data_IF_872254588283
#
_entry.id   IF_872254588283
#
_cell.length_a   1.000
_cell.length_b   1.000
_cell.length_c   1.000
_cell.angle_alpha   90.00
_cell.angle_beta   90.00
_cell.angle_gamma   90.00
#
_symmetry.space_group_name_H-M   'P 1'
#
loop_
_entity.id
_entity.type
_entity.pdbx_description
1 polymer ?
#
# COMPACT_ATOMS: atom_id res chain seq x y z
N UNK A 1 -10.52 -16.78 -12.95
CA UNK A 1 -11.37 -16.11 -13.71
C UNK A 1 -11.68 -16.87 -15.54
N UNK A 2 -12.84 -16.78 -15.43
CA UNK A 2 -13.19 -17.25 -17.38
C UNK A 2 -13.25 -15.90 -17.89
N UNK A 3 -13.28 -15.98 -19.20
CA UNK A 3 -13.50 -14.90 -20.20
C UNK A 3 -14.76 -14.42 -19.85
N UNK A 4 -15.48 -14.52 -19.37
CA UNK A 4 -16.65 -14.17 -19.11
C UNK A 4 -16.69 -13.09 -17.95
N UNK A 5 -16.09 -13.57 -17.42
CA UNK A 5 -15.96 -12.32 -16.07
C UNK A 5 -15.01 -11.08 -16.94
N UNK A 6 -14.10 -11.25 -17.40
CA UNK A 6 -13.37 -9.84 -17.72
C UNK A 6 -14.07 -8.86 -18.25
N UNK A 7 -15.11 -9.54 -19.30
CA UNK A 7 -15.72 -9.26 -20.29
C UNK A 7 -17.03 -7.82 -19.21
N UNK A 8 -17.50 -8.84 -18.12
CA UNK A 8 -18.37 -8.44 -17.42
C UNK A 8 -17.65 -7.44 -16.19
N UNK A 9 -17.03 -7.15 -16.36
CA UNK A 9 -16.02 -6.26 -15.40
C UNK A 9 -15.83 -4.85 -16.09
N UNK A 10 -15.43 -5.24 -18.06
CA UNK A 10 -15.32 -4.09 -18.31
C UNK A 10 -16.70 -3.47 -19.27
N UNK A 11 -17.33 -4.22 -19.26
CA UNK A 11 -18.67 -3.67 -19.63
C UNK A 11 -19.80 -3.08 -18.62
N UNK A 12 -19.62 -4.32 -17.82
CA UNK A 12 -21.29 -3.87 -16.59
C UNK A 12 -20.09 -3.87 -15.01
N UNK A 13 -20.56 -4.89 -14.50
CA UNK A 13 -20.01 -5.19 -12.82
C UNK A 13 -19.70 -6.47 -12.56
N UNK A 14 -18.76 -6.97 -11.85
CA UNK A 14 -18.43 -8.28 -11.61
C UNK A 14 -17.66 -8.31 -9.88
N UNK A 15 -18.54 -8.98 -9.64
CA UNK A 15 -18.04 -9.43 -7.87
C UNK A 15 -16.22 -11.00 -8.10
N UNK A 16 -15.35 -10.89 -7.16
CA UNK A 16 -14.52 -11.70 -7.68
C UNK A 16 -13.60 -11.58 -5.88
N UNK A 17 -12.70 -12.43 -5.91
CA UNK A 17 -11.67 -12.65 -4.94
C UNK A 17 -10.55 -11.78 -5.56
N UNK A 18 -10.33 -11.04 -4.58
CA UNK A 18 -9.07 -9.89 -4.47
C UNK A 18 -8.32 -10.96 -3.79
N UNK A 19 -6.54 -10.65 -4.14
CA UNK A 19 -5.37 -11.09 -3.61
C UNK A 19 -5.45 -11.08 -2.06
N UNK A 20 -5.00 -11.37 -1.17
CA UNK A 20 -5.22 -11.29 0.19
C UNK A 20 -4.11 -10.17 0.42
N UNK A 21 -4.25 -8.97 1.10
CA UNK A 21 -4.07 -8.14 1.72
C UNK A 21 -3.53 -7.96 3.20
N UNK A 22 -3.04 -7.49 3.83
CA UNK A 22 -2.56 -7.16 5.39
C UNK A 22 -2.09 -5.55 5.13
N UNK A 23 -2.57 -5.18 6.81
CA UNK A 23 -2.36 -3.82 6.83
C UNK A 23 -1.57 -3.68 8.40
N UNK A 24 -0.48 -2.46 7.73
CA UNK A 24 0.05 -2.56 8.85
C UNK A 24 0.23 -0.82 9.39
N UNK A 25 0.23 -0.17 10.40
CA UNK A 25 -0.39 0.79 11.10
C UNK A 25 0.80 1.57 11.68
N UNK A 26 1.37 2.69 11.45
CA UNK A 26 2.59 3.45 11.64
C UNK A 26 1.98 4.19 12.55
N UNK A 27 2.85 4.74 13.73
CA UNK A 27 2.36 5.66 14.78
C UNK A 27 3.65 6.66 14.95
N UNK A 28 3.28 7.94 15.96
CA UNK A 28 4.77 8.63 16.04
C UNK A 28 4.53 9.68 15.18
N UNK A 29 5.38 10.88 15.78
CA UNK A 29 5.25 11.94 15.17
C UNK A 29 6.73 11.95 14.08
N UNK A 30 7.13 11.44 13.89
CA UNK A 30 8.62 11.14 12.62
C UNK A 30 7.98 9.91 11.62
N UNK A 31 6.88 9.67 11.77
CA UNK A 31 5.91 8.25 10.74
C UNK A 31 6.39 8.79 9.31
N UNK A 32 5.79 9.60 9.14
CA UNK A 32 5.79 10.21 7.44
C UNK A 32 7.70 10.66 7.36
N UNK A 33 8.24 10.62 7.58
CA UNK A 33 10.05 10.99 7.76
C UNK A 33 10.47 9.78 7.60
N UNK A 34 10.44 8.49 8.54
CA UNK A 34 10.72 7.68 8.72
C UNK A 34 10.27 7.16 7.15
N UNK A 35 9.22 6.81 6.64
CA UNK A 35 8.82 5.95 5.37
C UNK A 35 8.90 6.87 4.10
N UNK A 36 9.70 8.13 4.42
CA UNK A 36 9.45 8.88 3.32
C UNK A 36 11.25 8.27 2.46
N UNK A 37 12.27 7.79 3.39
CA UNK A 37 13.66 7.06 2.71
C UNK A 37 13.55 5.53 2.61
N UNK A 38 12.27 5.08 2.96
CA UNK A 38 11.81 3.74 2.60
C UNK A 38 11.06 3.50 1.32
N UNK A 39 10.44 4.63 0.89
CA UNK A 39 9.02 4.35 0.00
C UNK A 39 9.55 5.42 -1.19
N UNK A 40 9.00 5.01 -2.43
CA UNK A 40 9.35 5.62 -3.97
C UNK A 40 8.74 6.94 -3.79
N UNK A 41 7.98 7.37 -3.13
CA UNK A 41 7.01 8.94 -3.40
C UNK A 41 6.73 9.42 -2.17
N UNK A 42 6.82 10.16 -2.55
CA UNK A 42 7.04 12.36 -1.06
C UNK A 42 5.52 11.83 -0.46
N UNK A 43 5.93 10.80 0.85
CA UNK A 43 5.20 10.74 1.98
C UNK A 43 4.66 12.23 2.80
N UNK A 44 5.95 13.02 2.70
CA UNK A 44 5.42 14.09 3.46
C UNK A 44 4.30 15.16 3.26
N UNK A 45 3.90 15.12 1.80
CA UNK A 45 3.57 16.08 1.39
C UNK A 45 1.88 15.28 1.07
N UNK A 46 1.68 13.98 1.83
CA UNK A 46 0.57 13.59 2.37
C UNK A 46 -0.49 14.37 3.10
N UNK A 47 -1.69 14.53 2.89
CA UNK A 47 -2.94 15.33 3.93
C UNK A 47 -3.46 14.09 4.33
N UNK A 48 -3.94 14.16 5.75
CA UNK A 48 -5.18 13.31 6.29
C UNK A 48 -6.15 13.05 5.45
N UNK A 49 -6.53 11.41 4.87
CA UNK A 49 -7.64 11.71 4.13
C UNK A 49 -7.18 10.90 2.43
N UNK A 50 -5.69 11.28 2.55
CA UNK A 50 -4.83 11.33 0.94
C UNK A 50 -4.21 9.90 1.31
N UNK A 51 -4.11 9.29 0.00
CA UNK A 51 -2.97 8.10 -0.05
C UNK A 51 -2.36 8.16 -1.26
N UNK A 52 -1.21 7.04 -1.46
CA UNK A 52 -0.77 7.53 -2.74
C UNK A 52 -0.10 5.89 -3.19
N UNK A 53 -0.06 5.33 -3.99
CA UNK A 53 1.03 3.97 -4.52
C UNK A 53 2.31 4.36 -4.26
N UNK A 54 3.22 3.01 -3.78
CA UNK A 54 4.54 3.30 -3.58
C UNK A 54 4.94 2.23 -4.02
N UNK A 55 6.07 2.30 -4.10
CA UNK A 55 7.46 1.09 -3.83
C UNK A 55 8.21 1.18 -2.57
N UNK A 56 8.16 -0.40 -1.43
CA UNK A 56 9.34 -0.30 -0.84
C UNK A 56 10.37 -1.13 -0.57
N UNK A 57 11.53 0.11 -0.46
CA UNK A 57 12.58 -0.42 -0.56
C UNK A 57 13.38 -0.73 0.30
N UNK A 58 14.68 -1.81 0.45
CA UNK A 58 15.82 -2.34 1.21
C UNK A 58 16.39 -0.87 0.95
N UNK A 59 17.20 -0.47 2.14
CA UNK A 59 18.60 0.62 2.02
C UNK A 59 19.05 0.59 0.77
N UNK A 60 19.77 -0.80 0.11
CA UNK A 60 19.97 -0.32 -0.92
C UNK A 60 19.48 -0.17 -2.15
N UNK A 61 18.54 0.19 -2.01
CA UNK A 61 17.52 0.51 -3.45
C UNK A 61 16.44 -0.24 -4.18
N UNK A 62 16.72 -1.80 -3.25
CA UNK A 62 16.14 -2.95 -4.08
C UNK A 62 14.39 -3.12 -3.71
N UNK A 63 14.05 -3.44 -4.61
CA UNK A 63 12.06 -3.31 -4.49
C UNK A 63 11.80 -4.76 -3.40
N UNK A 64 11.31 -4.49 -2.38
CA UNK A 64 10.88 -5.47 -1.42
C UNK A 64 9.06 -5.52 -1.31
N UNK A 65 8.15 -4.76 -1.85
CA UNK A 65 6.85 -5.40 -2.76
C UNK A 65 6.32 -3.38 -2.89
N UNK A 66 5.18 -3.58 -3.43
CA UNK A 66 4.58 -2.55 -4.04
C UNK A 66 3.04 -2.18 -2.58
N UNK A 67 2.76 -0.67 -2.16
CA UNK A 67 1.87 -0.90 -1.46
C UNK A 67 1.11 0.39 -1.65
N UNK A 68 0.02 0.59 -1.27
CA UNK A 68 -1.17 1.58 -0.49
C UNK A 68 -1.00 2.25 0.57
N UNK A 69 -0.51 3.45 0.60
CA UNK A 69 -0.06 4.65 1.60
C UNK A 69 -1.43 5.40 1.94
N UNK A 70 -1.86 5.18 2.76
CA UNK A 70 -2.91 6.40 3.01
C UNK A 70 -2.68 6.55 5.03
N UNK A 71 -2.81 8.47 4.73
CA UNK A 71 -2.29 9.04 5.38
C UNK A 71 -3.99 9.46 6.78
N UNK A 72 -3.72 9.18 7.72
CA UNK A 72 -4.88 9.66 8.89
C UNK A 72 -4.21 10.71 9.77
N UNK A 73 -5.30 10.96 10.81
CA UNK A 73 -4.89 12.51 11.41
C UNK A 73 -3.82 11.83 12.47
N UNK A 74 -3.66 10.64 13.21
CA UNK A 74 -3.19 9.66 14.45
C UNK A 74 -1.82 8.66 13.52
N UNK A 75 -2.68 8.54 12.15
CA UNK A 75 -1.55 7.10 11.79
C UNK A 75 -1.17 7.22 10.48
N UNK A 76 -0.51 6.12 9.87
CA UNK A 76 -0.49 5.93 8.38
C UNK A 76 -0.84 4.66 8.40
N UNK A 77 -1.15 4.24 7.61
CA UNK A 77 -1.79 2.99 6.66
C UNK A 77 -1.04 2.75 5.98
N UNK A 78 -0.36 1.52 5.90
CA UNK A 78 -0.02 0.70 4.40
C UNK A 78 -0.08 -0.21 4.18
N UNK A 79 -0.78 -0.58 3.01
CA UNK A 79 -1.86 -1.74 2.55
C UNK A 79 -1.25 -2.88 1.56
N UNK A 80 -0.05 -3.71 2.15
CA UNK A 80 0.33 -4.54 1.28
C UNK A 80 -0.20 -5.91 1.51
N UNK A 81 0.67 -6.99 0.07
CA UNK A 81 0.19 -7.93 0.24
C UNK A 81 0.37 -9.07 1.15
N UNK A 82 -0.39 -9.73 1.72
CA UNK A 82 -0.34 -10.42 3.17
C UNK A 82 0.88 -11.34 3.21
N UNK A 83 1.50 -11.86 2.23
CA UNK A 83 2.78 -12.61 2.04
C UNK A 83 3.53 -11.53 2.42
N UNK A 84 3.69 -10.05 2.75
CA UNK A 84 4.92 -9.34 3.10
C UNK A 84 4.75 -9.03 4.63
N UNK A 85 3.61 -9.12 5.43
CA UNK A 85 3.55 -8.65 6.31
C UNK A 85 4.21 -9.21 7.33
N UNK A 86 4.42 -10.54 7.42
CA UNK A 86 5.21 -11.00 8.51
C UNK A 86 6.83 -11.00 8.25
N UNK A 87 7.28 -10.53 7.36
CA UNK A 87 8.39 -10.37 7.48
C UNK A 87 9.42 -8.82 7.77
N UNK A 88 8.39 -8.33 8.11
CA UNK A 88 8.91 -6.41 8.40
C UNK A 88 9.06 -5.83 9.74
N UNK A 89 9.07 -7.09 10.93
CA UNK A 89 8.66 -7.37 12.09
C UNK A 89 10.03 -7.62 12.79
#
# INVERSE_FOLDING_TARGET
MGPDTYRALREHAATGAVAPRSTIALRGNDRASYLHGLLTNDIRALAPGSGCYAAWLTPQGRMLTDLHVFALDDMILLDVPADVAPATL
#
